data_IF_323600531669
#
_entry.id   IF_323600531669
#
_cell.length_a   1.000
_cell.length_b   1.000
_cell.length_c   1.000
_cell.angle_alpha   90.00
_cell.angle_beta   90.00
_cell.angle_gamma   90.00
#
_symmetry.space_group_name_H-M   'P 1'
#
loop_
_entity.id
_entity.type
_entity.pdbx_description
1 polymer ?
#
# COMPACT_ATOMS: atom_id res chain seq x y z
N UNK A 1 6.36 -8.01 -8.00
CA UNK A 1 5.03 -8.04 -7.16
C UNK A 1 3.63 -8.41 -7.91
N UNK A 2 3.48 -9.40 -7.97
CA UNK A 2 1.81 -9.34 -8.59
C UNK A 2 0.86 -9.42 -7.60
N UNK A 3 -0.10 -8.38 -8.50
CA UNK A 3 -1.71 -7.79 -7.58
C UNK A 3 -2.48 -8.26 -8.69
N UNK A 4 -3.26 -9.42 -7.91
CA UNK A 4 -4.73 -10.02 -9.02
C UNK A 4 -5.39 -8.68 -8.86
N UNK A 5 -6.45 -8.94 -10.34
CA UNK A 5 -7.23 -7.81 -10.25
C UNK A 5 -8.05 -7.75 -9.29
N UNK A 6 -8.47 -8.79 -8.60
CA UNK A 6 -9.72 -8.99 -7.41
C UNK A 6 -9.46 -7.95 -6.51
N UNK A 7 -7.86 -7.61 -5.97
CA UNK A 7 -7.15 -6.67 -5.13
C UNK A 7 -7.03 -5.61 -5.51
N UNK A 8 -7.24 -5.27 -6.93
CA UNK A 8 -6.68 -4.13 -7.55
C UNK A 8 -8.24 -3.34 -7.24
N UNK A 9 -8.92 -4.04 -7.40
CA UNK A 9 -10.90 -4.07 -7.43
C UNK A 9 -11.30 -3.42 -5.84
N UNK A 10 -10.31 -4.48 -4.69
CA UNK A 10 -10.77 -3.86 -3.51
C UNK A 10 -10.12 -2.92 -3.18
N UNK A 11 -8.95 -2.69 -3.32
CA UNK A 11 -8.25 -0.96 -3.00
C UNK A 11 -8.71 0.28 -3.99
N UNK A 12 -9.56 -0.12 -5.02
CA UNK A 12 -9.97 1.05 -5.77
C UNK A 12 -11.81 1.19 -5.04
N UNK A 13 -12.21 0.26 -4.67
CA UNK A 13 -13.70 0.55 -3.86
C UNK A 13 -12.78 1.10 -2.68
N UNK A 14 -12.48 0.66 -1.98
CA UNK A 14 -11.72 1.44 -0.64
C UNK A 14 -11.45 2.68 -0.60
N UNK A 15 -10.33 3.10 -1.70
CA UNK A 15 -9.86 4.27 -1.95
C UNK A 15 -11.12 5.58 -2.31
N UNK A 16 -12.30 4.73 -3.05
CA UNK A 16 -13.58 5.82 -3.27
C UNK A 16 -13.91 6.21 -2.02
N UNK A 17 -14.39 5.21 -1.36
CA UNK A 17 -15.06 4.79 -0.15
C UNK A 17 -14.66 6.24 0.85
N UNK A 18 -13.36 5.98 1.03
CA UNK A 18 -12.16 7.00 1.77
C UNK A 18 -12.24 8.73 1.53
N UNK A 19 -12.45 8.89 -0.16
CA UNK A 19 -12.10 9.93 -0.64
C UNK A 19 -12.92 11.02 0.09
N UNK A 20 -12.57 12.26 0.25
CA UNK A 20 -10.90 12.97 -0.37
C UNK A 20 -9.77 12.29 0.45
N UNK A 21 -10.37 11.66 1.73
CA UNK A 21 -9.11 11.07 2.48
C UNK A 21 -8.51 9.70 1.98
N UNK A 22 -7.21 9.89 1.85
CA UNK A 22 -5.95 8.83 1.73
C UNK A 22 -6.30 7.81 3.00
N UNK A 23 -6.62 6.48 1.98
CA UNK A 23 -6.94 5.50 2.89
C UNK A 23 -5.48 4.41 2.59
N UNK A 24 -5.53 3.50 3.45
CA UNK A 24 -4.43 3.00 3.45
C UNK A 24 -4.46 1.47 4.14
N UNK A 25 -3.35 0.72 4.10
CA UNK A 25 -3.10 -0.82 4.47
C UNK A 25 -2.13 -1.53 4.36
N UNK A 26 -2.05 -3.08 4.65
CA UNK A 26 -1.11 -3.34 4.03
C UNK A 26 -1.73 -4.44 2.99
N UNK A 27 -0.54 -4.86 2.67
CA UNK A 27 -0.52 -6.06 0.68
C UNK A 27 0.04 -7.20 1.77
N UNK A 28 -0.99 -8.12 1.79
CA UNK A 28 -0.62 -10.01 2.62
C UNK A 28 -0.56 -10.36 1.14
N UNK A 29 0.75 -11.03 1.14
CA UNK A 29 0.78 -12.35 0.21
C UNK A 29 2.10 -13.31 0.68
N UNK A 30 2.05 -14.31 -0.56
CA UNK A 30 3.02 -14.81 -0.16
C UNK A 30 4.12 -14.60 -1.12
N UNK A 31 5.50 -15.63 -0.94
CA UNK A 31 6.83 -15.15 -1.56
C UNK A 31 7.87 -16.70 -1.76
N UNK A 32 7.56 -16.80 -3.12
CA UNK A 32 8.17 -17.85 -3.63
C UNK A 32 9.16 -17.55 -4.59
N UNK A 33 9.39 -18.95 -5.05
CA UNK A 33 10.43 -18.78 -6.25
C UNK A 33 9.94 -18.35 -7.49
N UNK A 34 8.58 -18.14 -7.63
CA UNK A 34 8.12 -17.42 -8.70
C UNK A 34 8.30 -16.08 -8.76
N UNK A 35 8.13 -15.42 -7.29
CA UNK A 35 8.26 -14.14 -6.51
C UNK A 35 6.92 -13.69 -5.87
N UNK A 36 6.75 -12.45 -5.55
CA UNK A 36 5.70 -12.50 -4.56
C UNK A 36 4.73 -11.99 -5.26
N UNK A 37 3.75 -12.75 -4.57
CA UNK A 37 1.78 -12.38 -4.90
C UNK A 37 1.02 -12.44 -4.21
N UNK A 38 0.39 -10.79 -4.07
CA UNK A 38 -0.75 -10.72 -2.91
C UNK A 38 -1.94 -11.21 -2.79
N UNK A 39 -2.28 -11.56 -1.92
CA UNK A 39 -3.33 -12.70 -1.75
C UNK A 39 -4.74 -11.30 -0.87
N UNK A 40 -4.02 -10.61 -0.25
CA UNK A 40 -5.09 -10.22 0.97
C UNK A 40 -4.81 -8.92 1.01
N UNK A 41 -6.01 -8.00 1.09
CA UNK A 41 -5.63 -6.30 1.20
C UNK A 41 -6.12 -6.36 2.95
N UNK A 42 -5.55 -5.74 3.72
CA UNK A 42 -5.37 -5.80 5.11
C UNK A 42 -5.69 -3.98 5.48
N UNK A 43 -6.54 -3.85 5.31
CA UNK A 43 -7.50 -2.49 5.51
C UNK A 43 -6.94 -2.08 7.03
N UNK A 44 -6.39 -0.78 6.94
CA UNK A 44 -6.57 0.02 8.03
C UNK A 44 -6.90 1.20 8.07
N UNK A 45 -7.23 1.71 9.81
CA UNK A 45 -7.71 3.19 9.69
C UNK A 45 -6.35 4.41 9.51
N UNK A 46 -6.74 5.11 8.47
CA UNK A 46 -6.17 6.35 8.46
C UNK A 46 -6.22 6.84 9.38
N UNK A 47 -5.40 7.46 10.81
CA UNK A 47 -5.90 8.01 11.81
C UNK A 47 -5.28 9.56 11.80
N UNK A 48 -5.08 10.25 10.40
CA UNK A 48 -4.69 11.31 10.24
C UNK A 48 -5.80 12.00 9.64
N UNK A 49 -6.83 11.25 9.25
CA UNK A 49 -8.20 11.64 8.60
C UNK A 49 -8.05 12.96 7.72
N UNK A 50 -6.79 12.31 6.41
CA UNK A 50 -6.29 13.68 5.69
C UNK A 50 -6.35 13.64 4.42
N UNK A 51 -6.53 14.28 3.68
CA UNK A 51 -6.52 13.72 2.21
C UNK A 51 -4.99 13.89 1.44
N UNK A 52 -4.14 14.64 2.06
CA UNK A 52 -2.50 14.61 2.04
C UNK A 52 -1.55 13.61 2.98
N UNK A 53 -1.94 12.75 4.01
CA UNK A 53 -1.28 11.92 5.19
C UNK A 53 -2.17 10.82 5.09
N UNK A 54 -1.25 10.48 5.85
CA UNK A 54 -1.81 9.04 6.23
C UNK A 54 -1.21 8.54 7.51
N UNK A 55 -1.46 7.87 8.57
CA UNK A 55 -0.50 7.35 9.67
C UNK A 55 -1.40 5.95 10.27
N UNK A 56 -0.97 4.75 10.63
CA UNK A 56 -1.58 3.77 11.04
C UNK A 56 -1.23 4.13 12.47
N UNK A 57 -2.41 3.09 13.32
CA UNK A 57 -2.23 3.71 14.69
C UNK A 57 -1.31 2.57 15.05
N UNK A 58 -0.49 2.12 16.53
CA UNK A 58 0.34 0.93 16.33
C UNK A 58 -0.47 0.02 16.54
N UNK A 59 -1.46 -0.09 17.52
CA UNK A 59 -2.16 -1.49 17.82
C UNK A 59 -3.01 -1.92 16.95
N UNK A 60 -3.27 -1.34 15.22
CA UNK A 60 -3.75 -1.76 14.27
C UNK A 60 -2.40 -2.66 13.38
N UNK A 61 -1.73 -1.93 13.15
CA UNK A 61 -0.21 -2.53 13.32
C UNK A 61 0.18 -3.99 13.58
N UNK A 62 0.38 -3.95 15.13
CA UNK A 62 0.80 -4.61 15.54
C UNK A 62 -0.60 -6.13 15.43
N UNK A 63 -1.74 -5.67 15.24
CA UNK A 63 -2.90 -6.46 14.90
C UNK A 63 -2.69 -7.02 13.34
N UNK A 64 -2.22 -6.31 12.47
CA UNK A 64 -2.25 -6.81 11.29
C UNK A 64 -1.16 -7.74 11.14
N UNK A 65 0.35 -7.52 11.55
CA UNK A 65 1.11 -8.38 12.38
C UNK A 65 0.72 -9.73 12.38
N UNK A 66 0.09 -10.32 13.55
CA UNK A 66 -0.29 -11.27 14.12
C UNK A 66 -0.94 -11.94 12.87
N UNK A 67 -2.00 -11.33 12.71
CA UNK A 67 -2.79 -11.49 11.24
C UNK A 67 -2.13 -12.54 10.26
N UNK A 68 -1.45 -11.54 10.03
CA UNK A 68 -0.67 -12.25 8.58
C UNK A 68 0.12 -13.51 9.25
N UNK A 69 0.94 -13.58 10.45
CA UNK A 69 1.55 -14.50 10.97
C UNK A 69 0.60 -15.82 11.12
N UNK A 70 -0.70 -15.18 11.57
CA UNK A 70 -1.57 -16.67 11.97
C UNK A 70 -1.88 -17.36 10.56
N UNK A 71 -1.62 -16.56 9.56
CA UNK A 71 -2.46 -17.09 8.06
C UNK A 71 -1.03 -17.43 7.13
N UNK A 72 0.12 -17.38 8.03
CA UNK A 72 1.22 -17.78 7.21
C UNK A 72 1.76 -16.67 5.96
N UNK A 73 0.65 -15.27 6.15
CA UNK A 73 1.24 -14.50 4.65
C UNK A 73 2.48 -13.83 5.52
N UNK A 74 3.16 -12.94 4.45
CA UNK A 74 3.98 -11.97 4.45
C UNK A 74 3.49 -10.71 4.68
N UNK A 75 3.83 -9.66 5.03
CA UNK A 75 3.60 -8.06 4.30
C UNK A 75 4.73 -7.70 3.47
N UNK A 76 4.01 -8.04 2.35
CA UNK A 76 4.60 -7.36 1.05
C UNK A 76 4.62 -6.08 0.45
N UNK A 77 3.85 -5.62 1.40
CA UNK A 77 3.43 -3.85 0.68
C UNK A 77 2.62 -3.39 2.03
N UNK A 78 3.28 -1.94 1.93
CA UNK A 78 2.39 -0.54 2.78
C UNK A 78 1.72 0.19 1.68
N UNK A 79 0.48 0.14 1.43
CA UNK A 79 -0.21 1.25 0.85
C UNK A 79 -1.05 2.06 0.91
N UNK A 80 -1.17 3.00 0.24
CA UNK A 80 -2.24 4.13 0.37
C UNK A 80 -2.58 4.75 -0.67
N UNK A 81 -3.72 5.27 -0.49
CA UNK A 81 -4.19 5.96 -2.13
C UNK A 81 -3.99 7.69 -2.39
N UNK A 82 -3.91 8.17 -3.09
CA UNK A 82 -3.86 9.69 -3.78
C UNK A 82 -4.71 9.94 -4.80
N UNK A 83 -6.14 10.20 -3.91
CA UNK A 83 -7.66 10.90 -4.30
C UNK A 83 -7.02 11.45 -5.53
N UNK A 84 -6.14 12.76 -4.99
CA UNK A 84 -6.14 14.00 -6.46
C UNK A 84 -4.60 13.98 -6.72
N UNK A 85 -3.81 13.00 -6.67
CA UNK A 85 -2.83 13.07 -7.40
C UNK A 85 -1.93 11.91 -7.93
N UNK A 86 -1.09 12.01 -9.09
CA UNK A 86 -0.65 10.91 -9.82
C UNK A 86 0.13 9.54 -8.71
N UNK A 87 -0.02 8.37 -9.10
CA UNK A 87 0.42 7.47 -8.73
C UNK A 87 2.11 6.99 -8.49
N UNK A 88 2.69 8.21 -7.31
CA UNK A 88 3.85 7.96 -7.43
C UNK A 88 4.26 9.03 -5.62
N UNK A 89 5.26 8.65 -5.28
CA UNK A 89 5.57 8.71 -3.89
C UNK A 89 5.86 10.49 -3.62
N UNK A 90 5.08 11.15 -2.73
CA UNK A 90 5.44 12.72 -2.39
C UNK A 90 6.56 12.67 -1.32
N UNK A 91 7.18 13.85 -1.50
CA UNK A 91 8.50 14.04 -0.76
C UNK A 91 7.88 13.47 0.79
N UNK A 92 7.05 13.32 1.55
CA UNK A 92 6.96 13.18 2.56
C UNK A 92 6.58 11.35 2.76
N UNK A 93 5.99 10.82 1.46
CA UNK A 93 5.94 9.55 1.81
C UNK A 93 6.97 8.68 1.60
N UNK A 94 8.34 9.81 1.06
CA UNK A 94 9.96 9.18 0.20
C UNK A 94 10.43 9.41 1.99
N UNK A 95 10.20 10.23 2.77
CA UNK A 95 11.07 10.65 3.82
C UNK A 95 10.22 9.29 4.73
N UNK A 96 9.15 8.78 5.11
CA UNK A 96 8.57 8.02 6.00
C UNK A 96 8.85 6.42 5.55
N UNK A 97 8.99 6.46 4.27
CA UNK A 97 9.26 5.12 4.04
C UNK A 97 10.43 4.54 4.71
N UNK A 98 10.10 4.05 6.12
CA UNK A 98 11.16 3.75 6.85
C UNK A 98 11.91 2.17 6.56
N UNK A 99 11.00 0.78 5.55
CA UNK A 99 11.23 -0.13 5.03
C UNK A 99 11.73 -0.82 4.52
N UNK A 100 13.02 -0.74 4.05
CA UNK A 100 13.72 -1.35 2.63
C UNK A 100 13.35 -2.65 2.32
N UNK A 101 12.98 -3.62 2.55
CA UNK A 101 12.69 -4.34 2.65
C UNK A 101 10.74 -4.86 1.89
N UNK A 102 9.95 -4.06 2.18
CA UNK A 102 8.78 -3.99 1.26
C UNK A 102 8.41 -3.18 0.67
N UNK A 103 7.70 -3.25 -0.47
CA UNK A 103 7.04 -2.55 -1.38
C UNK A 103 6.16 -1.08 -0.96
N UNK A 104 6.22 -0.02 -1.34
CA UNK A 104 5.19 0.66 -1.42
C UNK A 104 4.46 0.90 -2.35
N UNK A 105 2.82 0.58 -2.30
CA UNK A 105 2.34 0.83 -3.40
C UNK A 105 1.40 2.12 -3.23
N UNK A 106 0.63 2.55 -4.20
CA UNK A 106 0.29 3.93 -3.96
C UNK A 106 -1.29 3.41 -5.49
N UNK A 107 -2.40 3.76 -4.97
CA UNK A 107 -3.17 3.75 -5.77
C UNK A 107 -3.75 5.55 -6.17
N UNK A 108 -3.68 5.50 -7.31
CA UNK A 108 -4.14 6.73 -7.78
C UNK A 108 -5.84 6.74 -8.03
N UNK A 109 -6.83 7.86 -8.01
CA UNK A 109 -7.97 7.94 -8.66
C UNK A 109 -7.68 9.09 -9.42
N UNK A 110 -6.41 9.84 -9.76
CA UNK A 110 -6.51 11.30 -10.62
C UNK A 110 -5.88 11.11 -11.93
N UNK A 111 -7.18 11.37 -12.73
CA UNK A 111 -6.82 10.79 -13.94
C UNK A 111 -6.96 9.26 -14.97
N UNK A 112 -7.98 8.62 -13.95
CA UNK A 112 -7.83 7.42 -13.68
C UNK A 112 -7.66 6.87 -12.65
N UNK A 113 -7.52 5.05 -12.89
CA UNK A 113 -7.34 4.71 -11.69
C UNK A 113 -5.32 3.74 -12.08
N UNK A 114 -4.97 4.14 -11.62
CA UNK A 114 -3.27 3.98 -11.27
C UNK A 114 -3.05 3.31 -10.07
N UNK A 115 -2.16 2.40 -10.39
CA UNK A 115 -1.53 1.63 -9.02
C UNK A 115 -0.28 1.39 -9.06
N UNK A 116 1.13 1.83 -8.51
CA UNK A 116 2.45 1.23 -8.96
C UNK A 116 3.01 1.19 -7.27
N UNK A 117 3.92 0.60 -7.41
CA UNK A 117 4.72 -0.01 -6.35
C UNK A 117 5.85 0.61 -6.47
N UNK A 118 6.52 0.91 -5.31
CA UNK A 118 8.14 1.23 -5.28
C UNK A 118 8.82 0.49 -4.13
N UNK A 119 10.43 0.47 -4.35
CA UNK A 119 11.15 0.19 -3.03
C UNK A 119 11.81 1.36 -3.33
N UNK A 120 11.87 1.88 -2.00
CA UNK A 120 12.47 3.25 -1.61
C UNK A 120 13.75 2.72 -0.39
N UNK A 121 14.72 3.14 -0.76
CA UNK A 121 16.01 3.16 0.29
C UNK A 121 16.27 4.64 0.38
N UNK A 122 16.60 4.91 1.94
CA UNK A 122 17.09 6.33 2.15
C UNK A 122 16.84 7.10 1.66
N UNK A 123 15.38 7.24 1.37
CA UNK A 123 14.72 8.32 0.75
C UNK A 123 14.35 8.36 -0.66
N UNK A 124 14.89 7.56 -1.13
CA UNK A 124 15.28 7.22 -2.50
C UNK A 124 14.37 6.14 -3.73
N UNK A 125 13.52 6.27 -4.50
CA UNK A 125 12.94 5.25 -5.39
C UNK A 125 14.30 4.33 -5.83
N UNK A 126 14.77 2.98 -5.40
CA UNK A 126 15.17 2.07 -6.50
C UNK A 126 14.67 1.45 -7.10
N UNK A 127 13.35 1.10 -6.98
CA UNK A 127 12.82 0.36 -8.36
C UNK A 127 11.08 0.66 -8.20
N UNK A 128 10.59 0.15 -9.57
CA UNK A 128 9.03 1.32 -9.70
C UNK A 128 8.58 -0.36 -10.61
N UNK A 129 7.63 -0.82 -9.93
CA UNK A 129 6.58 -1.22 -10.75
C UNK A 129 4.89 -1.16 -11.10
N UNK A 130 4.95 -1.24 -12.15
CA UNK A 130 3.23 -0.78 -12.76
C UNK A 130 2.42 -2.41 -12.75
N UNK A 131 1.53 -2.08 -11.59
CA UNK A 131 0.02 -2.86 -11.69
C UNK A 131 -0.88 -2.20 -12.48
N UNK A 132 -1.26 -1.50 -12.98
CA UNK A 132 -2.58 -0.97 -13.48
C UNK A 132 -2.07 0.90 -14.03
#
# INVERSE_FOLDING_TARGET
MKVPQNIIEELTTQARQDAPNETCGYLLGISDEGGDVVTENYWMENIDHSPEHFSFAPRDQFTALKYARSKDLKILANWHSHPASPSRPSQEDLRLANDPTIRYAILSLHEGVHLNSFKIQNGEIVDKEVHL
#
